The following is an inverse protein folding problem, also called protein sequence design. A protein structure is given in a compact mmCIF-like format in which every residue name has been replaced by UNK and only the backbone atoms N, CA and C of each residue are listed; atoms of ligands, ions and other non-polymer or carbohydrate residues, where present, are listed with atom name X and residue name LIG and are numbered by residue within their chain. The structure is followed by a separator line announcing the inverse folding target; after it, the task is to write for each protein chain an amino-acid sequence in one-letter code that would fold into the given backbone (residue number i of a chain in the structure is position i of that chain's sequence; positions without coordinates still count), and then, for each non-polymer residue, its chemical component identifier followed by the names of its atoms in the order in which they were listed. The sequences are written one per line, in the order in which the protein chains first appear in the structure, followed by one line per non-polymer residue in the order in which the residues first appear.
data_IF_281194508739
#
_entry.id   IF_281194508739
#
_cell.length_a   1.000
_cell.length_b   1.000
_cell.length_c   1.000
_cell.angle_alpha   90.00
_cell.angle_beta   90.00
_cell.angle_gamma   90.00
#
_symmetry.space_group_name_H-M   'P 1'
#
loop_
_entity.id
_entity.type
_entity.pdbx_description
1 polymer ?
#
# COMPACT_ATOMS: atom_id res chain seq x y z
N UNK A 1 -5.48 4.90 -7.17
CA UNK A 1 -5.33 6.31 -6.76
C UNK A 1 -4.82 7.45 -7.39
N UNK A 2 -4.48 7.12 -9.27
CA UNK A 2 -4.10 8.45 -9.72
C UNK A 2 -5.34 9.27 -10.04
N UNK A 3 -6.32 8.34 -10.83
CA UNK A 3 -8.06 9.02 -11.23
C UNK A 3 -8.60 9.44 -10.23
N UNK A 4 -8.50 8.83 -8.81
CA UNK A 4 -9.80 9.24 -7.98
C UNK A 4 -8.72 10.27 -7.33
N UNK A 5 -7.55 11.10 -7.63
CA UNK A 5 -6.88 12.28 -7.17
C UNK A 5 -7.26 13.11 -8.14
N UNK A 6 -7.34 12.95 -9.56
CA UNK A 6 -8.01 13.92 -10.65
C UNK A 6 -9.40 13.94 -10.35
N UNK A 7 -10.09 13.55 -10.24
CA UNK A 7 -11.50 13.43 -9.57
C UNK A 7 -11.43 14.80 -8.63
N UNK A 8 -10.73 14.05 -6.96
CA UNK A 8 -10.65 15.46 -6.06
C UNK A 8 -10.58 15.99 -6.62
N UNK A 9 -9.45 17.02 -7.45
CA UNK A 9 -8.96 17.99 -8.17
C UNK A 9 -10.10 18.65 -8.77
N UNK A 10 -11.02 17.97 -9.16
CA UNK A 10 -11.84 18.84 -9.86
C UNK A 10 -12.86 19.43 -9.03
N UNK A 11 -13.24 18.09 -7.94
CA UNK A 11 -13.76 18.63 -6.84
C UNK A 11 -13.93 19.58 -5.74
N UNK A 12 -12.30 19.86 -5.72
CA UNK A 12 -11.48 21.12 -4.93
C UNK A 12 -12.13 22.42 -5.90
N UNK A 13 -11.78 22.45 -7.22
CA UNK A 13 -12.16 23.70 -8.07
C UNK A 13 -13.30 24.18 -8.30
N UNK A 14 -14.56 23.07 -8.10
CA UNK A 14 -15.96 23.43 -8.09
C UNK A 14 -16.34 23.91 -6.29
N UNK A 15 -15.67 23.62 -5.88
CA UNK A 15 -15.89 24.46 -4.40
C UNK A 15 -16.47 24.39 -3.25
N UNK A 16 -16.65 23.21 -2.67
CA UNK A 16 -17.10 23.05 -1.61
C UNK A 16 -16.52 21.68 -0.95
N UNK A 17 -15.49 22.09 0.13
CA UNK A 17 -15.18 21.22 1.05
C UNK A 17 -15.94 19.98 1.30
N UNK A 18 -16.76 20.61 1.81
CA UNK A 18 -17.90 19.12 2.52
C UNK A 18 -17.82 18.12 1.38
N UNK A 19 -18.23 18.47 0.04
CA UNK A 19 -18.40 17.78 -1.38
C UNK A 19 -16.97 16.50 -1.36
N UNK A 20 -16.31 17.40 -1.21
CA UNK A 20 -14.55 17.02 -1.64
C UNK A 20 -14.46 15.67 -0.48
N UNK A 21 -14.44 16.25 0.98
CA UNK A 21 -14.93 15.69 2.82
C UNK A 21 -15.50 13.97 2.24
N UNK A 22 -16.62 14.29 1.52
CA UNK A 22 -17.50 13.49 1.57
C UNK A 22 -16.73 12.46 0.07
N UNK A 23 -16.21 12.73 -0.42
CA UNK A 23 -15.77 11.99 -1.94
C UNK A 23 -14.64 11.59 -1.20
N UNK A 24 -13.59 12.16 -0.68
CA UNK A 24 -13.01 11.15 0.59
C UNK A 24 -13.16 9.82 1.36
N UNK A 25 -14.25 10.13 1.85
CA UNK A 25 -14.76 9.11 2.92
C UNK A 25 -15.47 7.75 2.11
N UNK A 26 -15.91 8.49 0.40
CA UNK A 26 -16.67 7.68 -0.29
C UNK A 26 -15.35 6.40 -1.01
N UNK A 27 -14.62 7.11 -1.16
CA UNK A 27 -13.36 6.40 -1.92
C UNK A 27 -12.51 5.46 -1.12
N UNK A 28 -12.52 6.26 0.23
CA UNK A 28 -11.73 5.21 1.53
C UNK A 28 -12.63 4.40 1.51
N UNK A 29 -13.93 3.93 1.10
CA UNK A 29 -14.98 2.97 1.39
C UNK A 29 -14.44 1.86 0.47
N UNK A 30 -14.54 2.62 -1.17
CA UNK A 30 -14.33 1.86 -1.59
C UNK A 30 -12.71 1.48 -2.04
N UNK A 31 -11.83 2.32 -1.86
CA UNK A 31 -10.38 1.58 -1.39
C UNK A 31 -10.31 0.39 -0.63
N UNK A 32 -11.28 0.16 0.29
CA UNK A 32 -10.83 -0.82 1.30
C UNK A 32 -11.55 -2.27 0.85
N UNK A 33 -12.33 -2.33 -0.28
CA UNK A 33 -12.67 -3.02 -0.76
C UNK A 33 -12.00 -3.53 -2.07
N UNK A 34 -10.91 -3.00 -2.72
CA UNK A 34 -10.20 -3.12 -3.87
C UNK A 34 -8.82 -4.31 -3.35
N UNK A 35 -8.77 -5.37 -4.14
CA UNK A 35 -7.65 -6.22 -4.31
C UNK A 35 -6.32 -5.62 -3.92
N UNK A 36 -4.99 -6.54 -3.28
CA UNK A 36 -4.18 -6.13 -2.98
C UNK A 36 -2.99 -5.29 -4.48
N UNK A 37 -3.42 -5.87 -5.74
CA UNK A 37 -3.01 -5.39 -7.06
C UNK A 37 -3.00 -4.10 -7.23
N UNK A 38 -4.53 -3.51 -6.29
CA UNK A 38 -4.96 -2.23 -6.90
C UNK A 38 -4.81 -1.43 -5.72
N UNK A 39 -4.57 -1.64 -4.62
CA UNK A 39 -4.12 -1.13 -3.26
C UNK A 39 -2.42 -0.79 -3.37
N UNK A 40 -1.38 -1.42 -4.03
CA UNK A 40 -0.41 -1.40 -4.07
C UNK A 40 0.22 -0.75 -4.73
N UNK A 41 1.43 0.23 -4.15
CA UNK A 41 2.53 0.78 -4.77
C UNK A 41 3.19 0.44 -6.07
N UNK A 42 3.41 0.67 -7.21
CA UNK A 42 4.21 0.40 -8.33
C UNK A 42 5.77 0.87 -7.75
N UNK A 43 6.51 -0.18 -7.39
CA UNK A 43 7.73 0.14 -7.31
C UNK A 43 8.99 -0.55 -8.19
N UNK A 44 10.51 0.14 -7.56
CA UNK A 44 11.55 -0.46 -9.09
C UNK A 44 12.10 -1.05 -7.74
N UNK A 45 12.46 -2.76 -7.90
CA UNK A 45 13.78 -3.03 -7.19
C UNK A 45 15.27 -3.19 -7.47
N UNK A 46 16.28 -2.24 -7.10
CA UNK A 46 17.70 -2.92 -7.47
C UNK A 46 18.40 -3.23 -6.33
N UNK A 47 19.53 -3.57 -6.73
CA UNK A 47 20.75 -4.03 -5.69
C UNK A 47 19.95 -5.29 -4.80
N UNK A 48 19.01 -6.21 -5.00
CA UNK A 48 17.90 -7.37 -4.66
C UNK A 48 19.10 -8.23 -3.89
N UNK A 49 19.87 -8.39 -4.63
CA UNK A 49 20.93 -9.80 -4.53
C UNK A 49 22.09 -9.07 -3.30
N UNK A 50 22.22 -7.95 -3.26
CA UNK A 50 23.44 -7.51 -1.97
C UNK A 50 22.17 -7.84 -0.41
N UNK A 51 21.32 -7.87 -0.43
CA UNK A 51 20.04 -8.44 0.63
C UNK A 51 19.95 -9.02 0.73
N UNK A 52 19.82 -10.43 -0.15
CA UNK A 52 19.58 -11.77 -0.02
C UNK A 52 20.90 -12.38 0.09
N UNK A 53 20.36 -13.07 1.66
CA UNK A 53 21.62 -13.67 2.28
C UNK A 53 21.81 -14.94 1.59
N UNK A 54 21.49 -15.40 0.31
CA UNK A 54 21.00 -16.69 -0.16
C UNK A 54 20.32 -18.18 0.54
N UNK A 55 20.28 -18.36 1.98
CA UNK A 55 19.41 -18.70 2.68
C UNK A 55 18.27 -19.26 2.35
N UNK A 56 17.80 -20.29 1.64
CA UNK A 56 16.19 -20.90 1.05
C UNK A 56 15.38 -21.31 1.88
N UNK A 57 15.63 -21.57 3.33
CA UNK A 57 15.21 -22.53 4.31
C UNK A 57 14.57 -21.09 4.94
N UNK A 58 14.85 -20.54 5.40
CA UNK A 58 14.74 -18.73 6.62
C UNK A 58 14.98 -17.98 5.48
N UNK A 59 13.93 -17.24 6.16
CA UNK A 59 13.81 -15.64 5.71
C UNK A 59 15.40 -14.97 6.64
N UNK A 60 16.37 -15.16 6.27
CA UNK A 60 17.26 -13.82 6.69
C UNK A 60 16.84 -12.26 5.64
N UNK A 61 16.31 -11.04 6.93
CA UNK A 61 16.76 -10.00 6.52
C UNK A 61 18.02 -9.14 6.61
N UNK A 62 19.00 -8.54 6.31
CA UNK A 62 20.29 -7.91 6.53
C UNK A 62 19.52 -6.67 6.91
N UNK A 63 19.69 -6.10 7.86
CA UNK A 63 19.45 -4.89 8.48
C UNK A 63 19.90 -3.68 7.51
N UNK A 64 18.72 -2.28 7.36
CA UNK A 64 18.91 -1.29 6.08
C UNK A 64 18.59 -2.46 4.68
N UNK A 65 18.01 -3.16 4.58
CA UNK A 65 17.46 -3.77 3.32
C UNK A 65 16.23 -2.34 3.13
N UNK A 66 15.82 -1.90 1.98
CA UNK A 66 15.28 -0.93 1.59
C UNK A 66 13.88 -1.84 1.79
N UNK A 67 12.85 -1.10 2.66
CA UNK A 67 11.19 -1.66 2.68
C UNK A 67 10.65 -2.18 1.67
N UNK A 68 10.69 -1.87 -0.01
CA UNK A 68 10.02 -2.61 -0.87
C UNK A 68 10.98 -4.00 -1.55
N UNK A 69 12.69 -4.16 -0.90
CA UNK A 69 13.27 -4.82 -1.14
C UNK A 69 13.19 -5.97 -0.59
N UNK A 70 12.82 -5.72 1.04
CA UNK A 70 12.26 -6.27 1.65
C UNK A 70 11.03 -7.47 1.69
N UNK A 71 10.55 -6.42 1.43
CA UNK A 71 8.74 -7.48 0.69
C UNK A 71 9.19 -8.44 -0.41
N UNK A 72 10.04 -7.78 -1.17
CA UNK A 72 10.34 -8.51 -2.56
C UNK A 72 11.10 -10.00 -2.48
N UNK A 73 12.25 -9.62 -0.95
CA UNK A 73 12.70 -11.20 -0.49
C UNK A 73 11.62 -11.81 0.40
N UNK A 74 10.71 -11.55 1.13
CA UNK A 74 9.55 -11.98 1.41
C UNK A 74 8.57 -12.79 0.67
N UNK A 75 8.43 -12.07 -0.14
CA UNK A 75 7.26 -13.12 -1.52
C UNK A 75 8.53 -14.50 -1.94
N UNK A 76 10.04 -14.01 -2.44
CA UNK A 76 10.79 -14.93 -2.89
C UNK A 76 10.80 -16.03 -1.57
N UNK A 77 11.22 -15.89 -0.42
CA UNK A 77 10.47 -17.10 0.64
C UNK A 77 9.41 -17.52 0.50
N UNK A 78 8.48 -16.72 0.38
CA UNK A 78 6.96 -17.95 0.24
C UNK A 78 6.64 -18.43 -0.54
N UNK A 79 7.56 -18.18 -1.66
CA UNK A 79 7.20 -18.68 -3.07
C UNK A 79 7.67 -20.44 -3.42
N UNK A 80 9.34 -19.92 -2.36
CA UNK A 80 10.14 -21.34 -2.14
C UNK A 80 9.29 -22.44 -1.06
N UNK A 81 8.60 -21.95 0.50
CA UNK A 81 7.99 -22.40 1.09
C UNK A 81 6.73 -23.07 0.93
N UNK A 82 6.09 -22.51 -0.10
CA UNK A 82 5.10 -23.11 -0.76
C UNK A 82 5.11 -24.06 -1.69
N UNK A 83 6.19 -24.32 -2.59
CA UNK A 83 6.56 -25.17 -3.27
C UNK A 83 6.14 -24.35 -4.75
N UNK A 84 5.68 -23.24 -5.20
CA UNK A 84 5.28 -22.18 -5.84
C UNK A 84 6.21 -22.00 -7.42
N UNK A 85 7.16 -22.06 -7.38
CA UNK A 85 8.16 -21.71 -8.53
C UNK A 85 7.94 -21.84 -9.56
N UNK A 86 7.03 -23.12 -10.00
CA UNK A 86 6.56 -23.94 -10.85
C UNK A 86 5.45 -22.76 -11.95
N UNK A 87 5.15 -22.10 -10.66
CA UNK A 87 3.96 -21.54 -11.23
C UNK A 87 3.84 -20.09 -11.25
N UNK A 88 4.87 -19.61 -10.32
CA UNK A 88 5.11 -17.74 -10.19
C UNK A 88 6.65 -17.98 -10.06
N UNK A 89 6.73 -16.44 -10.94
CA UNK A 89 8.15 -16.36 -10.82
C UNK A 89 8.56 -15.40 -9.74
N UNK A 90 9.94 -15.65 -9.38
CA UNK A 90 10.68 -14.51 -7.94
C UNK A 90 10.86 -13.78 -8.62
N UNK A 91 10.64 -12.70 -7.59
CA UNK A 91 11.40 -11.22 -7.98
C UNK A 91 12.88 -11.05 -8.41
N UNK A 92 13.61 -10.91 -8.90
CA UNK A 92 14.65 -11.02 -9.83
C UNK A 92 15.30 -9.05 -9.60
N UNK A 93 16.82 -8.99 -9.48
CA UNK A 93 17.03 -7.54 -9.55
C UNK A 93 16.52 -6.52 -10.99
N UNK A 94 16.25 -5.60 -10.62
CA UNK A 94 15.55 -4.95 -11.67
C UNK A 94 14.58 -4.53 -12.17
N UNK A 95 13.67 -5.37 -11.86
CA UNK A 95 12.31 -5.73 -11.66
C UNK A 95 11.07 -4.76 -11.04
N UNK A 96 10.28 -4.55 -11.76
CA UNK A 96 9.34 -3.97 -10.72
C UNK A 96 8.17 -4.59 -10.44
N UNK A 97 7.81 -4.38 -9.07
CA UNK A 97 6.90 -4.95 -8.23
C UNK A 97 5.85 -3.72 -8.00
N UNK A 98 4.71 -4.36 -7.33
CA UNK A 98 3.73 -4.29 -6.39
C UNK A 98 3.95 -4.06 -4.93
N UNK A 99 3.90 -3.57 -3.87
CA UNK A 99 4.05 -3.16 -2.80
C UNK A 99 2.99 -3.10 -1.60
N UNK A 100 3.40 -3.64 -0.92
CA UNK A 100 1.82 -2.95 0.08
C UNK A 100 2.58 -3.28 1.47
N UNK A 101 2.05 -2.55 2.32
CA UNK A 101 1.95 -2.57 4.18
C UNK A 101 0.71 -3.84 4.47
N UNK A 102 1.28 -4.34 5.28
CA UNK A 102 0.97 -5.25 6.01
C UNK A 102 0.69 -5.47 7.47
N UNK A 103 -0.73 -5.54 7.84
CA UNK A 103 -1.15 -5.75 9.19
C UNK A 103 0.16 -7.00 10.00
N UNK A 104 0.15 -6.58 11.16
CA UNK A 104 1.25 -7.63 12.42
C UNK A 104 -0.03 -7.64 13.83
N UNK A 105 -0.41 -8.47 14.06
CA UNK A 105 0.32 -10.40 13.56
C UNK A 105 0.11 -10.86 12.43
N UNK A 106 0.76 -11.53 11.39
CA UNK A 106 0.36 -12.36 10.30
C UNK A 106 1.45 -13.62 10.40
N UNK A 107 0.66 -14.44 9.18
CA UNK A 107 1.32 -15.67 9.01
C UNK A 107 2.96 -15.56 8.34
N UNK A 108 3.22 -14.45 8.04
CA UNK A 108 4.83 -14.15 7.39
C UNK A 108 5.87 -13.58 8.24
N UNK A 109 4.54 -13.19 9.57
CA UNK A 109 5.55 -12.34 10.46
C UNK A 109 6.14 -10.82 10.13
N UNK A 110 5.75 -10.88 9.03
CA UNK A 110 6.69 -9.15 8.45
C UNK A 110 5.30 -8.15 8.01
N UNK A 111 5.49 -7.13 8.64
CA UNK A 111 4.63 -5.70 8.23
C UNK A 111 4.55 -5.44 6.50
N UNK A 112 5.42 -6.09 5.69
CA UNK A 112 4.99 -5.92 4.31
C UNK A 112 5.46 -7.21 3.45
N UNK A 113 4.91 -6.84 2.24
CA UNK A 113 4.70 -7.82 1.03
C UNK A 113 4.99 -7.23 -0.45
N UNK A 114 5.69 -7.61 -1.09
CA UNK A 114 5.65 -7.32 -2.97
C UNK A 114 5.55 -8.27 -3.54
N UNK A 115 5.33 -8.04 -4.80
CA UNK A 115 4.91 -8.91 -5.86
C UNK A 115 5.07 -8.65 -7.02
N UNK A 116 5.13 -9.20 -8.12
CA UNK A 116 5.44 -8.78 -9.83
C UNK A 116 4.63 -8.25 -9.70
N UNK A 117 3.54 -9.57 -10.45
CA UNK A 117 1.72 -9.02 -11.33
C UNK A 117 0.87 -9.06 -10.05
N UNK A 118 0.76 -10.51 -9.73
CA UNK A 118 -0.46 -10.98 -9.20
C UNK A 118 -0.38 -11.90 -7.88
N UNK A 119 -0.95 -11.64 -6.58
CA UNK A 119 -0.77 -12.19 -5.67
C UNK A 119 -1.07 -13.33 -5.34
N UNK A 120 -0.22 -14.76 -5.40
CA UNK A 120 -0.54 -16.25 -4.92
C UNK A 120 -1.50 -16.24 -3.77
N UNK A 121 -2.92 -17.10 -4.09
CA UNK A 121 -3.86 -17.23 -3.47
C UNK A 121 -3.24 -17.92 -2.32
N UNK A 122 -2.32 -19.28 -2.81
CA UNK A 122 -1.66 -19.86 -1.49
C UNK A 122 -1.44 -19.55 -0.70
N UNK A 123 -0.94 -18.15 -0.09
CA UNK A 123 -0.42 -17.23 0.74
C UNK A 123 -1.10 -17.22 1.71
N UNK A 124 -2.83 -16.82 1.09
CA UNK A 124 -3.44 -16.47 2.49
C UNK A 124 -3.49 -15.33 3.01
N UNK A 125 -2.33 -14.52 2.53
CA UNK A 125 -2.13 -13.12 3.18
C UNK A 125 -3.43 -11.99 2.86
N UNK A 126 -4.04 -11.78 1.54
CA UNK A 126 -4.93 -10.75 1.71
C UNK A 126 -5.69 -10.01 2.57
N UNK A 127 -5.84 -10.97 3.21
CA UNK A 127 -6.51 -10.36 5.02
C UNK A 127 -6.05 -9.43 5.73
N UNK A 128 -4.58 -9.50 5.32
CA UNK A 128 -3.67 -8.88 6.34
C UNK A 128 -3.31 -8.00 5.77
N UNK A 129 -3.84 -7.55 4.76
CA UNK A 129 -3.04 -5.73 4.09
C UNK A 129 -3.46 -4.53 4.82
N UNK A 130 -2.85 -4.19 5.21
CA UNK A 130 -3.03 -2.66 5.80
C UNK A 130 -3.72 -1.30 4.91
N UNK A 131 -5.12 -1.71 4.77
CA UNK A 131 -5.80 -0.46 3.99
C UNK A 131 -5.50 0.79 4.66
N UNK A 132 -5.33 0.97 5.93
CA UNK A 132 -5.48 2.30 6.45
C UNK A 132 -3.94 2.94 6.52
N UNK A 133 -3.02 2.33 6.37
CA UNK A 133 -1.39 3.00 6.50
C UNK A 133 -1.60 3.09 4.50
N UNK A 134 -1.76 1.96 3.90
CA UNK A 134 -2.69 1.68 2.93
C UNK A 134 -2.63 3.31 2.01
N UNK A 135 -3.78 3.65 2.10
CA UNK A 135 -4.95 4.88 1.99
C UNK A 135 -4.26 5.88 2.42
N UNK A 136 -3.46 5.89 3.24
CA UNK A 136 -2.86 6.99 4.22
C UNK A 136 -1.74 7.91 2.95
N UNK A 137 -0.74 7.21 3.29
CA UNK A 137 -0.15 7.24 2.11
C UNK A 137 0.14 7.41 0.62
N UNK A 138 -0.76 6.69 0.13
CA UNK A 138 -1.51 6.72 -1.27
C UNK A 138 -2.01 7.78 -1.69
N UNK A 139 -2.89 8.62 -0.67
CA UNK A 139 -3.68 9.43 -1.17
C UNK A 139 -3.93 10.45 -0.10
N UNK A 140 -4.21 9.82 1.19
CA UNK A 140 -4.67 11.10 1.84
C UNK A 140 -3.75 11.92 1.91
N UNK A 141 -2.36 11.84 2.55
CA UNK A 141 -1.18 12.60 2.37
C UNK A 141 -0.74 13.16 1.63
N UNK A 142 -0.74 13.18 0.11
CA UNK A 142 -0.81 14.19 -1.28
C UNK A 142 -1.74 14.65 -1.12
N UNK A 143 -3.04 14.27 -0.70
CA UNK A 143 -4.42 15.50 -0.69
C UNK A 143 -4.31 16.32 0.50
N UNK A 144 -3.73 15.98 1.52
CA UNK A 144 -3.54 16.82 2.76
C UNK A 144 -2.88 17.86 2.03
N UNK A 145 -2.02 17.75 1.83
CA UNK A 145 -0.46 18.63 1.11
C UNK A 145 -0.98 19.66 0.31
N UNK A 146 -2.36 19.33 -0.46
CA UNK A 146 -2.64 20.58 -1.44
C UNK A 146 -3.72 20.60 -0.52
N UNK A 147 -5.12 20.12 0.31
CA UNK A 147 -6.21 21.36 0.78
C UNK A 147 -5.33 21.86 2.08
N UNK A 148 -4.23 21.74 2.74
CA UNK A 148 -3.44 22.42 3.12
C UNK A 148 -3.62 23.94 3.07
N UNK A 149 -3.36 24.35 1.97
CA UNK A 149 -2.41 25.51 1.14
C UNK A 149 -3.62 26.21 0.44
N UNK A 150 -5.02 25.63 0.56
CA UNK A 150 -6.05 26.53 0.39
C UNK A 150 -6.72 26.20 1.58
N UNK A 151 -6.24 26.06 2.51
CA UNK A 151 -7.18 25.99 3.93
C UNK A 151 -8.06 25.03 4.38
N UNK A 152 -8.32 24.11 3.80
CA UNK A 152 -9.35 22.85 3.76
C UNK A 152 -8.80 21.75 4.62
N UNK A 153 -9.47 20.73 5.48
CA UNK A 153 -9.03 19.89 5.60
C UNK A 153 -9.66 18.30 5.12
N UNK A 154 -8.65 17.28 5.35
CA UNK A 154 -9.74 16.07 4.75
C UNK A 154 -10.61 15.39 5.49
N UNK A 155 -10.47 15.60 6.92
CA UNK A 155 -11.67 15.27 7.75
C UNK A 155 -12.48 16.54 8.55
N UNK A 156 -13.78 15.91 8.31
CA UNK A 156 -14.75 17.18 9.36
C UNK A 156 -13.80 17.62 10.38
N UNK A 157 -13.47 18.62 11.05
CA UNK A 157 -13.32 19.23 12.22
C UNK A 157 -14.50 19.51 13.10
N UNK A 158 -14.77 19.02 14.40
CA UNK A 158 -15.58 19.70 14.98
C UNK A 158 -15.46 21.59 15.51
N UNK A 159 -15.99 21.76 14.80
CA UNK A 159 -16.29 23.53 15.83
C UNK A 159 -17.00 23.25 16.88
N UNK A 160 -16.32 24.81 17.45
CA UNK A 160 -17.31 24.85 18.37
C UNK A 160 -18.55 25.48 18.66
N UNK A 161 -18.94 25.60 17.09
CA UNK A 161 -20.16 26.01 16.82
C UNK A 161 -21.25 24.91 16.75
N UNK A 162 -20.51 23.47 16.13
CA UNK A 162 -21.16 22.43 16.77
C UNK A 162 -21.68 21.90 18.11
N UNK A 163 -21.23 22.45 18.78
CA UNK A 163 -21.30 21.86 20.27
C UNK A 163 -23.15 22.97 20.26
N UNK A 164 -23.20 24.09 19.70
CA UNK A 164 -24.42 24.75 20.17
C UNK A 164 -25.45 24.61 19.01
N UNK A 165 -25.35 23.54 18.26
CA UNK A 165 -26.47 22.85 16.84
C UNK A 165 -27.20 21.84 17.45
#
# INVERSE_FOLDING_TARGET
CRDAMKKCFKLIMSGEQEVVQKYIADFKTEFFSLSFEDVAFPRGVSELNKYDSGEREQLELVKGTPIHVRGALVYNHLIREHKLEKKYQTVKDGEKIKFCYMREPNSMKQNVLSILNVLPTEFGVEKYIDYETQFNKSFSEPLQLILEKIGWSVEKRATLEDFFS
#
